data_IF_983671345809
#
_entry.id   IF_983671345809
#
_cell.length_a   1.000
_cell.length_b   1.000
_cell.length_c   1.000
_cell.angle_alpha   90.00
_cell.angle_beta   90.00
_cell.angle_gamma   90.00
#
_symmetry.space_group_name_H-M   'P 1'
#
loop_
_entity.id
_entity.type
_entity.pdbx_description
1 polymer ?
#
# COMPACT_ATOMS: atom_id res chain seq x y z
N UNK A 1 11.71 6.60 -7.50
CA UNK A 1 11.87 6.03 -6.39
C UNK A 1 12.67 5.04 -6.19
N UNK A 2 12.12 4.06 -6.31
CA UNK A 2 12.93 2.51 -6.55
C UNK A 2 14.49 2.16 -6.85
N UNK A 3 14.59 2.69 -7.69
CA UNK A 3 16.25 3.09 -8.37
C UNK A 3 16.93 4.31 -7.32
N UNK A 4 16.85 4.51 -6.51
CA UNK A 4 16.76 5.92 -5.68
C UNK A 4 17.42 4.79 -4.41
N UNK A 5 16.56 3.65 -3.79
CA UNK A 5 16.55 2.97 -2.98
C UNK A 5 17.89 2.14 -3.07
N UNK A 6 17.73 1.41 -4.48
CA UNK A 6 18.76 0.96 -4.55
C UNK A 6 20.21 1.21 -4.73
N UNK A 7 20.26 2.55 -5.58
CA UNK A 7 21.57 3.32 -4.93
C UNK A 7 22.17 3.41 -3.69
N UNK A 8 21.22 4.17 -2.91
CA UNK A 8 21.04 3.54 -1.33
C UNK A 8 21.68 2.83 -0.72
N UNK A 9 21.29 1.51 -1.12
CA UNK A 9 21.62 0.20 -0.85
C UNK A 9 22.82 -0.27 -0.90
N UNK A 10 23.24 0.12 -2.41
CA UNK A 10 24.52 -0.35 -2.75
C UNK A 10 25.61 0.62 -2.49
N UNK A 11 25.63 1.27 -2.30
CA UNK A 11 26.31 2.56 -2.15
C UNK A 11 26.98 2.32 -0.04
N UNK A 12 28.33 1.86 -0.71
CA UNK A 12 29.40 1.40 0.69
C UNK A 12 29.81 2.60 1.75
N UNK A 13 29.19 3.97 1.72
CA UNK A 13 28.71 5.29 2.32
C UNK A 13 28.25 5.03 3.36
N UNK A 14 26.99 4.46 2.58
CA UNK A 14 25.82 5.01 3.72
C UNK A 14 25.59 4.13 4.23
N UNK A 15 25.32 3.83 5.49
CA UNK A 15 25.10 2.79 6.87
C UNK A 15 23.85 2.52 7.03
N UNK A 16 22.74 3.41 6.88
CA UNK A 16 21.30 3.45 6.82
C UNK A 16 20.11 3.90 5.72
N UNK A 17 18.99 4.26 5.59
CA UNK A 17 17.97 4.80 5.24
C UNK A 17 17.13 5.58 5.92
N UNK A 18 16.88 6.87 5.24
CA UNK A 18 15.65 7.20 6.04
C UNK A 18 14.47 7.44 4.89
N UNK A 19 13.09 7.20 5.38
CA UNK A 19 12.65 7.35 4.20
C UNK A 19 11.46 8.52 4.78
N UNK A 20 11.47 9.42 4.71
CA UNK A 20 10.69 10.81 5.18
C UNK A 20 9.63 11.13 3.88
N UNK A 21 8.18 11.15 4.14
CA UNK A 21 7.74 11.23 3.19
C UNK A 21 5.60 11.03 3.40
N UNK A 22 5.25 10.93 2.39
CA UNK A 22 3.76 10.80 2.05
C UNK A 22 3.21 9.94 1.44
N UNK A 23 1.97 9.26 1.78
CA UNK A 23 1.78 8.35 0.70
C UNK A 23 -0.27 7.93 0.94
N UNK A 24 -0.41 8.76 -0.09
CA UNK A 24 -2.11 8.05 -0.11
C UNK A 24 -2.10 6.25 -0.56
N UNK A 25 -1.23 5.83 -1.32
CA UNK A 25 -1.70 4.59 -1.53
C UNK A 25 -0.39 4.21 -2.76
N UNK A 26 -0.47 3.45 -3.45
CA UNK A 26 0.19 3.10 -4.54
C UNK A 26 -0.28 1.90 -5.18
N UNK A 27 0.01 1.40 -6.64
CA UNK A 27 -0.11 0.23 -7.41
C UNK A 27 0.25 -0.97 -6.87
N UNK A 28 -0.60 -1.53 -7.66
CA UNK A 28 -0.54 -3.33 -7.52
C UNK A 28 1.33 -3.41 -7.99
N UNK A 29 1.95 -3.26 -9.17
CA UNK A 29 3.07 -3.04 -9.79
C UNK A 29 3.97 -2.32 -8.87
N UNK A 30 4.06 -1.20 -8.37
CA UNK A 30 4.99 -0.88 -7.13
C UNK A 30 5.45 -1.90 -5.76
N UNK A 31 4.10 -2.34 -5.22
CA UNK A 31 4.33 -3.23 -4.18
C UNK A 31 5.05 -4.33 -4.87
N UNK A 32 4.72 -5.10 -6.00
CA UNK A 32 5.21 -5.94 -6.62
C UNK A 32 7.14 -5.44 -6.74
N UNK A 33 7.55 -4.21 -7.02
CA UNK A 33 8.56 -3.41 -7.16
C UNK A 33 9.09 -3.87 -5.48
N UNK A 34 8.55 -3.52 -4.75
CA UNK A 34 9.16 -3.39 -3.55
C UNK A 34 9.44 -4.84 -2.66
N UNK A 35 8.45 -5.43 -2.62
CA UNK A 35 8.67 -7.14 -2.89
C UNK A 35 10.11 -7.43 -2.98
N UNK A 36 10.55 -7.55 -4.51
CA UNK A 36 11.98 -7.44 -4.90
C UNK A 36 12.92 -6.80 -4.19
N UNK A 37 12.76 -5.83 -3.91
CA UNK A 37 13.47 -4.80 -3.36
C UNK A 37 14.17 -5.35 -1.81
N UNK A 38 12.98 -6.00 -1.12
CA UNK A 38 12.88 -6.38 0.16
C UNK A 38 14.02 -7.43 -0.15
N UNK A 39 14.27 -8.29 -1.06
CA UNK A 39 15.06 -9.40 -1.24
C UNK A 39 16.47 -9.13 -1.12
N UNK A 40 16.70 -7.78 -1.88
CA UNK A 40 17.91 -6.76 -1.82
C UNK A 40 18.44 -6.45 -0.79
N UNK A 41 17.50 -5.83 0.03
CA UNK A 41 17.92 -5.02 0.98
C UNK A 41 18.63 -5.67 2.29
N UNK A 42 20.10 -4.69 2.05
CA UNK A 42 20.96 -4.97 3.08
C UNK A 42 21.01 -3.77 3.94
N UNK A 43 20.62 -2.73 4.49
CA UNK A 43 20.46 -1.59 5.16
C UNK A 43 19.36 -1.52 5.69
N UNK A 44 19.43 -1.10 6.86
CA UNK A 44 18.07 -0.63 8.09
C UNK A 44 17.56 0.54 7.29
N UNK A 45 16.48 0.73 7.28
CA UNK A 45 15.34 1.66 6.73
C UNK A 45 14.51 2.57 7.82
N UNK A 46 14.54 3.41 7.99
CA UNK A 46 13.78 4.22 8.91
C UNK A 46 13.07 4.81 8.27
N UNK A 47 11.27 4.87 8.47
CA UNK A 47 10.27 5.35 7.88
C UNK A 47 9.72 6.54 8.92
N UNK A 48 9.57 7.97 8.35
CA UNK A 48 9.34 9.09 9.04
C UNK A 48 7.64 9.37 8.20
N UNK A 49 6.81 9.63 8.66
CA UNK A 49 5.55 9.76 8.17
C UNK A 49 4.58 10.75 8.77
N UNK A 50 3.83 11.88 8.02
CA UNK A 50 2.67 12.33 8.17
C UNK A 50 1.65 11.39 8.04
N UNK A 51 1.20 11.26 6.72
CA UNK A 51 0.45 10.16 5.82
C UNK A 51 1.03 8.70 5.09
N UNK A 52 0.37 7.76 5.78
CA UNK A 52 0.72 6.26 5.76
C UNK A 52 -0.16 5.52 5.40
N UNK A 53 -1.07 5.57 4.60
CA UNK A 53 -2.19 4.95 4.06
C UNK A 53 -1.93 3.61 2.80
N UNK A 54 -3.12 2.65 2.88
CA UNK A 54 -3.30 1.60 1.63
C UNK A 54 -1.72 1.27 0.86
N UNK A 55 -1.29 1.54 0.11
CA UNK A 55 -0.16 0.51 -0.73
C UNK A 55 1.00 1.71 0.05
N UNK A 56 0.97 2.59 0.33
CA UNK A 56 1.96 3.01 0.58
C UNK A 56 2.64 2.59 1.95
N UNK A 57 1.35 2.78 2.93
CA UNK A 57 1.04 1.21 4.40
C UNK A 57 2.30 -0.10 4.25
N UNK A 58 1.64 -0.53 2.97
CA UNK A 58 1.99 -1.92 2.53
C UNK A 58 3.45 -2.14 2.26
N UNK A 59 3.95 -0.26 1.32
CA UNK A 59 5.23 -0.20 1.07
C UNK A 59 5.97 -0.01 2.61
N UNK A 60 5.40 0.66 3.46
CA UNK A 60 6.07 0.58 4.81
C UNK A 60 6.41 -0.40 5.57
N UNK A 61 5.33 -1.62 5.69
CA UNK A 61 5.59 -2.87 6.28
C UNK A 61 6.44 -3.42 5.65
N UNK A 62 6.70 -3.63 4.39
CA UNK A 62 7.81 -4.64 3.57
C UNK A 62 9.17 -4.10 3.75
N UNK A 63 9.61 -2.55 4.02
CA UNK A 63 10.69 -2.03 4.21
C UNK A 63 11.08 -1.83 5.10
N UNK A 64 10.19 -1.47 6.29
CA UNK A 64 10.76 0.00 7.27
C UNK A 64 10.97 -1.03 8.24
N UNK A 65 12.12 -1.06 9.12
CA UNK A 65 13.15 -1.75 10.49
C UNK A 65 12.67 -0.88 11.76
N UNK A 66 12.03 0.49 11.51
CA UNK A 66 11.34 0.95 12.38
C UNK A 66 11.00 2.40 11.65
N UNK A 67 9.70 3.15 12.41
CA UNK A 67 8.65 3.83 11.32
C UNK A 67 8.43 4.89 12.80
N UNK A 68 8.60 5.89 12.66
CA UNK A 68 7.84 7.18 13.08
C UNK A 68 6.72 7.66 12.51
N UNK A 69 5.59 8.48 13.41
CA UNK A 69 5.07 9.58 12.93
C UNK A 69 5.61 10.72 13.33
N UNK A 70 5.63 11.35 12.13
CA UNK A 70 6.25 12.61 12.03
C UNK A 70 5.01 13.80 13.25
N UNK A 71 5.16 13.79 14.34
CA UNK A 71 4.37 14.40 15.55
C UNK A 71 2.88 13.91 15.47
N UNK A 72 2.17 14.38 16.09
CA UNK A 72 1.06 13.50 16.70
C UNK A 72 -0.39 14.02 15.96
N UNK A 73 -0.34 15.42 15.50
CA UNK A 73 -1.85 16.29 15.06
C UNK A 73 -2.55 15.71 13.38
N UNK A 74 -1.28 15.57 13.09
CA UNK A 74 -1.37 15.75 11.47
C UNK A 74 -1.10 14.14 10.84
N UNK A 75 -0.51 13.19 11.58
CA UNK A 75 -0.14 11.63 11.50
C UNK A 75 -1.49 11.03 10.78
N UNK A 76 -1.67 10.15 10.04
CA UNK A 76 -2.21 8.72 9.47
C UNK A 76 -2.06 7.95 9.47
N UNK A 77 -2.35 7.04 9.54
CA UNK A 77 -1.70 5.19 9.21
C UNK A 77 -2.78 4.54 9.17
N UNK A 78 -2.85 3.68 8.05
CA UNK A 78 -3.99 2.61 7.55
C UNK A 78 -4.03 1.95 6.71
N UNK A 79 -5.55 2.11 6.32
CA UNK A 79 -6.33 2.01 4.66
C UNK A 79 -5.80 0.61 4.12
N UNK A 80 -5.70 -0.25 5.08
CA UNK A 80 -5.19 -1.78 5.09
C UNK A 80 -6.86 -2.60 4.17
N UNK A 81 -6.18 -2.34 2.56
CA UNK A 81 -7.62 -3.36 2.05
C UNK A 81 -7.01 -2.55 0.77
N UNK A 82 -8.28 -2.87 -0.48
CA UNK A 82 -8.57 -2.47 -1.61
C UNK A 82 -9.84 -1.82 -2.32
N UNK A 83 -9.46 -1.21 -3.19
CA UNK A 83 -10.80 -0.64 -3.79
C UNK A 83 -10.93 -0.45 -5.31
N UNK A 84 -12.10 -0.74 -5.59
CA UNK A 84 -12.10 0.06 -7.41
C UNK A 84 -13.23 0.98 -7.25
N UNK A 85 -12.75 1.77 -8.06
CA UNK A 85 -14.14 3.15 -8.05
C UNK A 85 -14.27 2.97 -9.95
N UNK A 86 -15.40 3.00 -10.35
CA UNK A 86 -15.64 2.78 -11.40
C UNK A 86 -17.12 4.08 -11.32
N UNK A 87 -16.59 4.67 -12.55
CA UNK A 87 -17.39 6.00 -12.67
C UNK A 87 -18.75 4.97 -14.26
N UNK A 88 -19.86 5.07 -13.80
CA UNK A 88 -20.94 4.89 -14.69
C UNK A 88 -21.56 5.85 -15.60
N UNK A 89 -20.92 6.04 -16.64
CA UNK A 89 -21.20 6.69 -18.06
C UNK A 89 -22.15 6.39 -18.85
N UNK A 90 -22.54 5.14 -18.76
CA UNK A 90 -23.60 4.76 -19.63
C UNK A 90 -24.80 5.38 -20.28
N UNK A 91 -25.16 5.82 -19.13
CA UNK A 91 -26.58 6.99 -19.63
C UNK A 91 -26.27 8.41 -20.39
N UNK A 92 -24.89 8.59 -19.73
CA UNK A 92 -23.87 9.76 -20.36
C UNK A 92 -23.99 9.37 -22.03
N UNK A 93 -23.33 8.56 -22.31
CA UNK A 93 -22.86 7.97 -23.32
C UNK A 93 -24.13 7.88 -24.62
N UNK A 94 -25.05 7.23 -23.79
CA UNK A 94 -26.63 6.83 -24.45
C UNK A 94 -26.97 8.18 -24.89
N UNK A 95 -27.24 9.54 -24.04
CA UNK A 95 -27.83 10.43 -24.09
C UNK A 95 -27.16 11.74 -25.73
N UNK A 96 -25.82 10.88 -25.46
CA UNK A 96 -24.81 11.64 -26.28
C UNK A 96 -24.93 10.73 -27.94
N UNK A 97 -26.11 9.75 -27.95
CA UNK A 97 -26.46 8.69 -29.00
C UNK A 97 -25.04 7.54 -29.34
N UNK A 98 -24.57 7.46 -28.14
CA UNK A 98 -23.09 6.52 -28.32
C UNK A 98 -23.79 5.47 -28.09
N UNK A 99 -23.14 4.18 -28.75
CA UNK A 99 -23.14 2.94 -28.35
C UNK A 99 -21.90 1.49 -28.12
N UNK A 100 -21.84 1.30 -27.21
CA UNK A 100 -20.69 0.16 -27.02
C UNK A 100 -21.19 -1.19 -27.70
N UNK A 101 -20.29 -1.36 -28.46
CA UNK A 101 -20.52 -2.99 -29.06
C UNK A 101 -19.46 -3.77 -28.43
N UNK A 102 -19.13 -4.41 -28.13
CA UNK A 102 -18.33 -5.66 -27.45
C UNK A 102 -18.04 -6.76 -28.79
N UNK A 103 -17.48 -7.08 -29.42
CA UNK A 103 -17.28 -8.50 -30.26
C UNK A 103 -15.86 -9.00 -29.36
N UNK A 104 -16.54 -10.41 -29.54
CA UNK A 104 -15.26 -11.40 -28.97
C UNK A 104 -15.15 -12.44 -30.72
N UNK A 105 -14.02 -12.91 -30.20
CA UNK A 105 -13.69 -14.00 -31.37
C UNK A 105 -14.58 -15.32 -30.61
N UNK A 106 -15.42 -16.25 -31.23
CA UNK A 106 -16.17 -17.75 -31.13
C UNK A 106 -15.83 -18.07 -29.51
N UNK A 107 -14.55 -18.46 -29.70
CA UNK A 107 -13.91 -19.31 -28.67
C UNK A 107 -13.39 -18.50 -27.16
N UNK A 108 -13.61 -17.02 -27.58
CA UNK A 108 -13.16 -16.02 -26.22
C UNK A 108 -14.31 -15.70 -25.36
N UNK A 109 -15.12 -16.67 -25.19
CA UNK A 109 -16.23 -16.86 -24.15
C UNK A 109 -16.16 -15.88 -23.00
N UNK A 110 -15.01 -16.05 -22.54
CA UNK A 110 -15.02 -15.30 -20.95
C UNK A 110 -13.87 -13.98 -20.58
N UNK A 111 -13.53 -13.39 -22.15
CA UNK A 111 -12.99 -12.45 -22.16
C UNK A 111 -13.34 -11.50 -22.05
N UNK A 112 -12.92 -10.20 -21.20
CA UNK A 112 -13.76 -8.90 -20.24
C UNK A 112 -15.21 -9.47 -20.21
N UNK A 113 -15.35 -10.87 -19.39
CA UNK A 113 -16.83 -10.97 -19.46
C UNK A 113 -17.59 -9.69 -18.52
N UNK A 114 -16.28 -8.98 -17.43
CA UNK A 114 -16.42 -7.71 -16.13
C UNK A 114 -17.04 -6.86 -16.90
N UNK A 115 -16.60 -6.39 -18.34
CA UNK A 115 -16.92 -5.54 -18.86
C UNK A 115 -18.03 -5.30 -19.81
N UNK A 116 -18.48 -6.62 -20.14
CA UNK A 116 -19.65 -7.83 -20.95
C UNK A 116 -20.89 -7.35 -20.18
N UNK A 117 -20.60 -7.34 -18.56
CA UNK A 117 -21.64 -7.45 -17.75
C UNK A 117 -21.97 -5.91 -17.32
N UNK A 118 -21.23 -5.16 -17.16
CA UNK A 118 -20.98 -3.73 -16.92
C UNK A 118 -21.96 -2.77 -18.48
N UNK A 119 -21.42 -3.17 -19.87
CA UNK A 119 -21.69 -2.88 -20.80
C UNK A 119 -23.50 -3.26 -20.78
N UNK A 120 -24.10 -4.48 -20.34
CA UNK A 120 -25.06 -4.85 -20.64
C UNK A 120 -26.16 -4.69 -19.46
N UNK A 121 -25.91 -3.82 -18.44
CA UNK A 121 -26.66 -3.41 -17.30
C UNK A 121 -26.48 -4.89 -16.14
N UNK A 122 -25.69 -5.47 -16.13
CA UNK A 122 -25.35 -7.01 -15.06
C UNK A 122 -24.53 -6.28 -14.07
N UNK A 123 -25.28 -5.13 -13.38
CA UNK A 123 -24.33 -4.49 -12.53
C UNK A 123 -23.94 -5.32 -11.08
N UNK A 124 -24.69 -6.38 -11.11
CA UNK A 124 -24.71 -7.16 -9.68
C UNK A 124 -23.51 -8.35 -10.24
N UNK A 125 -23.51 -9.14 -11.47
CA UNK A 125 -22.48 -9.68 -11.45
C UNK A 125 -21.22 -9.03 -11.51
N UNK A 126 -21.76 -7.50 -12.13
CA UNK A 126 -20.19 -6.78 -12.37
C UNK A 126 -19.45 -6.61 -11.01
N UNK A 127 -20.19 -6.11 -9.91
CA UNK A 127 -19.83 -5.88 -8.63
C UNK A 127 -19.28 -6.78 -8.03
N UNK A 128 -19.66 -8.43 -8.22
CA UNK A 128 -19.36 -9.17 -7.78
C UNK A 128 -18.23 -9.75 -7.82
N UNK A 129 -17.87 -9.86 -9.66
CA UNK A 129 -16.27 -10.46 -9.99
C UNK A 129 -15.83 -9.89 -9.53
N UNK A 130 -15.64 -8.42 -9.60
CA UNK A 130 -14.83 -7.08 -9.53
C UNK A 130 -14.25 -7.24 -8.10
N UNK A 131 -15.22 -7.51 -6.99
CA UNK A 131 -15.21 -7.71 -5.59
C UNK A 131 -14.45 -8.70 -5.51
N UNK A 132 -14.35 -9.52 -5.75
CA UNK A 132 -13.38 -11.14 -5.83
C UNK A 132 -11.76 -11.15 -6.27
N UNK A 133 -12.23 -10.35 -7.43
CA UNK A 133 -10.54 -10.15 -7.71
C UNK A 133 -9.52 -8.77 -7.19
N UNK A 134 -10.67 -8.29 -6.14
CA UNK A 134 -10.00 -7.48 -4.96
C UNK A 134 -9.50 -8.58 -3.51
N UNK A 135 -9.94 -9.59 -3.86
CA UNK A 135 -9.85 -10.65 -2.81
C UNK A 135 -8.14 -11.17 -2.00
N UNK A 136 -7.60 -11.68 -3.79
CA UNK A 136 -6.47 -11.95 -3.31
C UNK A 136 -5.31 -10.67 -3.26
N UNK A 137 -5.71 -9.72 -3.53
CA UNK A 137 -4.71 -8.69 -3.36
C UNK A 137 -4.68 -7.83 -2.11
N UNK A 138 -5.63 -8.03 -1.58
CA UNK A 138 -6.55 -7.88 0.17
C UNK A 138 -5.80 -8.94 1.19
N UNK A 139 -5.96 -9.93 0.84
CA UNK A 139 -5.09 -11.18 1.35
C UNK A 139 -3.40 -10.84 1.71
N UNK A 140 -3.32 -11.40 0.37
CA UNK A 140 -1.42 -10.22 0.22
C UNK A 140 -1.41 -9.17 1.65
N UNK A 141 -2.01 -8.34 0.76
CA UNK A 141 -1.46 -6.99 1.74
C UNK A 141 -1.76 -7.24 3.23
N UNK A 142 -2.80 -7.92 3.88
CA UNK A 142 -2.90 -8.07 5.31
C UNK A 142 -1.83 -9.07 5.84
N UNK A 143 -1.03 -9.79 5.16
CA UNK A 143 -0.67 -11.12 5.14
C UNK A 143 0.52 -10.10 5.58
N UNK A 144 1.55 -9.34 4.56
CA UNK A 144 2.70 -8.41 4.77
C UNK A 144 2.64 -7.85 6.00
N UNK A 145 1.72 -6.74 6.07
CA UNK A 145 1.42 -6.11 7.07
C UNK A 145 1.38 -6.68 8.41
N UNK A 146 0.89 -7.93 8.60
CA UNK A 146 1.04 -8.80 9.78
C UNK A 146 2.72 -9.34 9.56
N UNK A 147 3.56 -9.21 9.20
CA UNK A 147 4.58 -10.16 8.39
C UNK A 147 5.68 -8.92 9.49
N UNK A 148 4.98 -7.82 8.63
CA UNK A 148 6.20 -6.36 8.97
C UNK A 148 6.16 -6.10 10.41
N UNK A 149 4.48 -6.32 10.47
CA UNK A 149 4.43 -5.38 12.32
C UNK A 149 4.06 -6.40 13.11
N UNK A 150 4.91 -7.49 13.31
CA UNK A 150 4.08 -8.66 14.31
C UNK A 150 3.61 -7.58 15.61
N UNK A 151 3.53 -6.84 16.13
CA UNK A 151 2.85 -5.81 17.31
C UNK A 151 1.68 -5.33 16.99
N UNK A 152 0.95 -5.73 15.71
CA UNK A 152 -0.09 -5.32 15.55
C UNK A 152 -1.41 -5.69 16.06
N UNK A 153 -2.36 -5.23 16.28
CA UNK A 153 -3.35 -5.70 17.20
C UNK A 153 -4.64 -5.89 15.56
N UNK A 154 -5.49 -6.70 16.13
CA UNK A 154 -6.73 -7.01 15.30
C UNK A 154 -7.50 -6.28 16.07
N UNK A 155 -7.89 -5.42 15.50
CA UNK A 155 -8.83 -4.11 16.28
C UNK A 155 -10.12 -3.77 15.61
N UNK A 156 -11.31 -3.51 15.31
CA UNK A 156 -12.13 -3.13 14.76
C UNK A 156 -11.79 -2.39 13.21
N UNK A 157 -11.81 -2.02 11.91
CA UNK A 157 -11.64 -1.40 11.47
C UNK A 157 -9.71 -1.68 10.11
N UNK A 158 -8.50 -2.17 11.18
CA UNK A 158 -7.77 -2.74 11.00
C UNK A 158 -7.72 -3.28 9.31
N UNK A 159 -8.39 -4.03 9.30
CA UNK A 159 -7.57 -4.88 8.03
C UNK A 159 -9.17 -4.94 7.97
N UNK A 160 -9.76 -3.54 7.34
CA UNK A 160 -11.01 -3.40 6.55
C UNK A 160 -11.29 -2.25 6.47
N UNK A 161 -9.71 -1.61 6.03
CA UNK A 161 -9.38 -0.28 5.38
C UNK A 161 -9.96 1.19 6.32
N UNK A 162 -10.12 0.81 7.82
CA UNK A 162 -10.08 2.22 8.54
C UNK A 162 -8.73 2.71 8.67
N UNK A 163 -8.69 4.34 9.08
CA UNK A 163 -7.53 5.15 9.83
C UNK A 163 -7.22 5.05 10.58
N UNK A 164 -5.94 5.26 11.15
CA UNK A 164 -6.04 5.54 12.44
C UNK A 164 -5.03 6.91 12.89
N UNK A 165 -5.47 7.80 14.19
CA UNK A 165 -4.58 9.10 14.55
C UNK A 165 -2.89 8.28 14.59
N UNK A 166 -2.06 9.05 14.61
CA UNK A 166 -0.45 8.39 15.32
C UNK A 166 -0.44 7.37 16.46
N UNK A 167 -1.33 8.48 17.36
CA UNK A 167 -1.00 7.87 19.11
C UNK A 167 -1.97 6.88 18.73
N UNK A 168 -2.89 6.51 17.96
CA UNK A 168 -3.94 4.28 18.20
C UNK A 168 -2.82 4.12 16.78
N UNK A 169 -2.27 4.78 16.00
CA UNK A 169 -1.11 3.91 14.97
C UNK A 169 -0.10 3.00 16.19
N UNK A 170 0.30 4.14 17.11
CA UNK A 170 1.81 3.62 18.17
C UNK A 170 0.58 2.64 19.22
N UNK A 171 -0.41 2.28 19.70
CA UNK A 171 -1.21 1.90 20.81
C UNK A 171 -1.35 0.58 20.05
N UNK A 172 -2.02 0.35 18.59
CA UNK A 172 -2.46 -0.86 18.23
C UNK A 172 -0.81 -1.26 17.39
N UNK A 173 0.23 -1.25 17.48
CA UNK A 173 1.47 -1.53 17.05
C UNK A 173 1.67 -1.66 15.37
N UNK A 174 1.02 -0.76 14.72
CA UNK A 174 1.29 -0.06 13.35
C UNK A 174 2.17 0.29 13.11
N UNK A 175 2.90 1.42 13.94
CA UNK A 175 3.96 1.84 14.00
C UNK A 175 4.93 2.35 15.44
N UNK A 176 5.73 2.05 15.18
CA UNK A 176 7.05 2.05 16.41
C UNK A 176 6.87 3.38 17.29
N UNK A 177 6.96 5.02 16.92
CA UNK A 177 6.73 5.79 18.14
C UNK A 177 6.32 6.90 17.24
N UNK A 178 6.08 8.17 18.24
CA UNK A 178 5.69 9.49 17.63
C UNK A 178 7.23 10.39 17.47
N UNK A 179 7.76 10.63 16.79
CA UNK A 179 8.97 11.48 16.77
C UNK A 179 9.61 12.61 15.91
N UNK A 180 10.03 13.10 15.06
CA UNK A 180 10.55 14.01 14.20
C UNK A 180 12.09 13.24 13.60
N UNK A 181 12.30 14.44 12.44
CA UNK A 181 13.57 13.81 11.60
C UNK A 181 14.68 13.34 12.37
N UNK A 182 15.11 14.34 13.48
CA UNK A 182 16.12 13.98 13.97
C UNK A 182 16.10 12.93 14.51
N UNK A 183 15.24 12.38 15.52
CA UNK A 183 14.74 10.86 15.90
C UNK A 183 14.99 10.25 15.19
N UNK A 184 14.97 9.98 14.01
CA UNK A 184 14.45 9.26 12.93
C UNK A 184 16.20 8.74 12.01
N UNK A 185 16.62 9.81 12.11
CA UNK A 185 18.29 10.36 11.73
C UNK A 185 18.80 9.10 12.94
N UNK A 186 18.69 9.92 13.99
CA UNK A 186 19.21 9.07 15.19
C UNK A 186 19.31 7.49 15.38
N UNK A 187 17.61 7.34 14.97
CA UNK A 187 17.36 5.79 14.96
C UNK A 187 18.12 4.95 13.95
N UNK A 188 18.52 5.51 12.93
CA UNK A 188 18.78 5.29 11.69
C UNK A 188 20.41 4.91 11.53
N UNK A 189 21.12 5.60 12.43
CA UNK A 189 22.05 5.63 12.63
C UNK A 189 22.85 4.48 14.05
N UNK A 190 22.04 4.63 14.91
CA UNK A 190 22.09 3.30 16.03
C UNK A 190 21.69 1.96 15.06
N UNK A 191 20.81 1.91 14.14
CA UNK A 191 20.04 0.71 13.52
C UNK A 191 21.65 0.09 12.36
N UNK A 192 22.23 1.26 11.92
CA UNK A 192 23.65 0.96 11.00
C UNK A 192 24.68 0.20 12.05
N UNK A 193 25.02 0.56 13.06
CA UNK A 193 26.02 0.46 14.14
C UNK A 193 25.59 -0.88 14.41
N UNK A 194 24.39 -1.38 15.07
CA UNK A 194 24.13 -2.79 15.58
C UNK A 194 24.09 -3.88 14.14
N UNK A 195 24.00 -3.21 12.63
CA UNK A 195 24.11 -4.01 11.70
C UNK A 195 25.33 -4.64 10.88
N UNK A 196 26.12 -3.52 11.67
CA UNK A 196 27.77 -3.89 11.17
C UNK A 196 28.62 -4.84 11.91
N UNK A 197 27.97 -5.03 13.02
CA UNK A 197 28.37 -6.23 14.14
C UNK A 197 27.97 -7.53 13.81
#
# INVERSE_FOLDING_TARGET
YLDILRRLNNDNSIGAIVINGDGPGSSLDAINAFKTFKLEKKKPIVGLFNSCYSGYYWMKSLLCDYTYANFDVSSGFGSIGTLAMVMDSRKAMEKEGYKVIIVRAPQSTDKAQQMVDFVEGNDEAFITSLSEEMREPTEKFIADVKAGNPRIKDVPGMFSGATFSATKAVEYGMIDAIGNEKMAIEKAMMLATLNSN
#
